data_IF_516601312831
#
_entry.id   IF_516601312831
#
_cell.length_a   1.000
_cell.length_b   1.000
_cell.length_c   1.000
_cell.angle_alpha   90.00
_cell.angle_beta   90.00
_cell.angle_gamma   90.00
#
_symmetry.space_group_name_H-M   'P 1'
#
loop_
_entity.id
_entity.type
_entity.pdbx_description
1 polymer ?
#
# COMPACT_ATOMS: atom_id res chain seq x y z
N UNK A 1 -18.20 -31.61 19.79
CA UNK A 1 -18.57 -30.44 19.29
C UNK A 1 -16.55 -30.67 18.91
N UNK A 2 -15.62 -30.69 18.05
CA UNK A 2 -14.14 -30.98 18.37
C UNK A 2 -14.31 -29.04 18.28
N UNK A 3 -13.51 -28.70 18.43
CA UNK A 3 -12.84 -27.27 18.46
C UNK A 3 -11.81 -27.63 17.83
N UNK A 4 -11.72 -27.28 16.40
CA UNK A 4 -10.87 -26.63 15.73
C UNK A 4 -9.73 -25.79 16.25
N UNK A 5 -8.59 -26.20 16.32
CA UNK A 5 -7.55 -25.03 16.64
C UNK A 5 -8.01 -23.82 15.37
N UNK A 6 -8.06 -22.69 15.17
CA UNK A 6 -7.86 -21.57 14.73
C UNK A 6 -6.63 -22.53 13.31
N UNK A 7 -6.86 -22.31 12.39
CA UNK A 7 -5.76 -22.21 11.25
C UNK A 7 -5.27 -20.56 11.28
N UNK A 8 -3.71 -20.34 10.78
CA UNK A 8 -3.43 -19.16 10.98
C UNK A 8 -4.14 -18.13 9.97
N UNK A 9 -4.68 -16.99 10.04
CA UNK A 9 -5.57 -15.81 9.26
C UNK A 9 -4.78 -16.26 7.98
N UNK A 10 -4.93 -17.28 6.86
CA UNK A 10 -4.29 -17.35 5.48
C UNK A 10 -4.96 -15.95 5.22
N UNK A 11 -4.23 -14.61 4.67
CA UNK A 11 -4.52 -13.74 4.23
C UNK A 11 -4.46 -13.91 2.47
N UNK A 12 -5.60 -13.30 2.15
CA UNK A 12 -6.46 -13.65 0.71
C UNK A 12 -6.02 -12.11 -0.20
N UNK A 13 -5.99 -12.12 -1.68
CA UNK A 13 -6.05 -10.80 -2.59
C UNK A 13 -7.08 -11.44 -3.51
N UNK A 14 -8.33 -11.01 -3.10
CA UNK A 14 -9.47 -11.11 -3.60
C UNK A 14 -9.62 -10.09 -4.60
N UNK A 15 -9.60 -9.83 -6.32
CA UNK A 15 -10.05 -9.24 -7.43
C UNK A 15 -11.46 -9.34 -7.75
N UNK A 16 -12.50 -8.57 -7.74
CA UNK A 16 -13.81 -8.78 -8.81
C UNK A 16 -13.41 -8.05 -9.85
N UNK A 17 -13.33 -8.96 -11.40
CA UNK A 17 -13.76 -8.59 -12.58
C UNK A 17 -15.16 -8.14 -13.04
N UNK A 18 -15.22 -6.52 -13.57
CA UNK A 18 -16.40 -5.85 -13.77
C UNK A 18 -17.36 -6.46 -15.21
N UNK A 19 -16.17 -6.92 -15.89
CA UNK A 19 -16.45 -7.62 -17.24
C UNK A 19 -17.26 -8.73 -17.44
N UNK A 20 -16.57 -9.66 -16.33
CA UNK A 20 -17.07 -11.14 -16.39
C UNK A 20 -18.13 -11.39 -15.01
N UNK A 21 -17.72 -10.07 -13.98
CA UNK A 21 -18.97 -10.16 -12.76
C UNK A 21 -18.34 -11.48 -11.80
N UNK A 22 -17.39 -11.78 -12.01
CA UNK A 22 -16.50 -12.96 -11.03
C UNK A 22 -15.57 -12.60 -10.26
N UNK A 23 -15.49 -12.98 -9.53
CA UNK A 23 -14.35 -12.90 -8.12
C UNK A 23 -13.32 -14.12 -8.55
N UNK A 24 -11.67 -13.90 -8.86
CA UNK A 24 -10.54 -14.24 -8.97
C UNK A 24 -9.69 -14.31 -7.42
N UNK A 25 -8.98 -15.20 -7.10
CA UNK A 25 -7.98 -15.12 -6.21
C UNK A 25 -6.49 -14.57 -6.71
N UNK A 26 -5.88 -13.88 -6.27
CA UNK A 26 -4.74 -12.81 -6.86
C UNK A 26 -3.68 -13.68 -5.65
N UNK A 27 -2.65 -14.27 -6.52
CA UNK A 27 -0.93 -14.35 -5.07
C UNK A 27 -0.75 -12.95 -4.65
N UNK A 28 -0.47 -12.84 -3.64
CA UNK A 28 -0.02 -11.96 -2.60
C UNK A 28 1.72 -12.47 -3.24
N UNK A 29 2.15 -11.22 -3.34
CA UNK A 29 4.03 -11.16 -3.01
C UNK A 29 3.93 -12.26 -2.08
N UNK A 30 5.80 -12.50 -1.95
CA UNK A 30 6.58 -13.37 -0.94
C UNK A 30 7.02 -12.22 0.49
N UNK A 31 5.91 -11.98 1.33
CA UNK A 31 5.25 -10.96 2.13
C UNK A 31 5.35 -11.30 3.31
N UNK A 32 5.48 -11.51 4.29
CA UNK A 32 5.00 -11.95 5.84
C UNK A 32 3.59 -11.16 6.04
N UNK A 33 2.74 -11.29 5.34
CA UNK A 33 1.40 -10.00 5.83
C UNK A 33 1.01 -11.35 7.01
N UNK A 34 0.82 -12.17 7.47
CA UNK A 34 0.95 -12.71 8.67
C UNK A 34 1.00 -12.28 10.34
N UNK A 35 2.04 -11.48 10.29
CA UNK A 35 3.02 -10.71 10.81
C UNK A 35 3.40 -9.31 11.00
N UNK A 36 2.21 -8.74 9.84
CA UNK A 36 1.83 -7.46 9.82
C UNK A 36 0.78 -7.36 10.52
N UNK A 37 0.71 -6.25 11.56
CA UNK A 37 -0.36 -5.79 12.14
C UNK A 37 -0.92 -4.46 11.25
N UNK A 38 -0.14 -4.03 10.73
CA UNK A 38 -0.92 -2.63 9.83
C UNK A 38 -0.90 -3.11 8.42
N UNK A 39 -1.74 -3.82 7.20
CA UNK A 39 -1.31 -3.60 5.69
C UNK A 39 -2.74 -2.69 5.05
N UNK A 40 -2.47 -2.33 3.83
CA UNK A 40 -3.42 -2.28 2.81
C UNK A 40 -2.93 -2.08 1.38
N UNK A 41 -4.16 -2.23 0.47
CA UNK A 41 -3.68 -1.80 -0.85
C UNK A 41 -5.12 -1.29 -1.47
N UNK A 42 -3.77 -0.51 -2.35
CA UNK A 42 -4.47 0.80 -3.33
C UNK A 42 -3.66 0.30 -4.53
N UNK A 43 -4.86 1.42 -5.09
CA UNK A 43 -4.06 1.82 -6.94
C UNK A 43 -2.93 2.92 -6.82
N UNK A 44 -1.99 2.88 -7.40
CA UNK A 44 -0.90 3.99 -7.40
C UNK A 44 -0.12 4.08 -9.45
N UNK A 45 -0.89 4.93 -10.02
CA UNK A 45 0.22 5.20 -11.02
C UNK A 45 0.20 4.16 -12.05
N UNK A 46 -1.49 3.82 -11.74
CA UNK A 46 -1.57 2.32 -12.40
C UNK A 46 -1.44 0.90 -12.15
N UNK A 47 -0.77 0.94 -11.00
CA UNK A 47 -0.22 -0.42 -10.83
C UNK A 47 -1.03 -0.40 -9.22
N UNK A 48 -0.83 -1.86 -8.95
CA UNK A 48 -1.65 -2.52 -7.41
C UNK A 48 -0.39 -2.19 -6.54
N UNK A 49 -0.47 -1.71 -5.49
CA UNK A 49 0.35 -1.45 -4.52
C UNK A 49 -0.20 -1.82 -3.19
N UNK A 50 0.72 -2.89 -2.63
CA UNK A 50 0.36 -3.22 -1.41
C UNK A 50 1.74 -2.47 -0.14
N UNK A 51 0.91 -2.13 0.94
CA UNK A 51 1.79 -1.68 2.17
C UNK A 51 1.62 -3.33 3.35
N UNK A 52 2.97 -3.11 3.98
CA UNK A 52 2.96 -3.85 5.26
C UNK A 52 3.95 -3.57 6.44
N UNK A 53 3.39 -3.33 7.40
CA UNK A 53 3.65 -2.69 8.60
C UNK A 53 3.77 -3.92 9.35
N UNK A 54 5.18 -4.24 9.90
CA UNK A 54 5.29 -5.67 10.80
C UNK A 54 6.50 -4.90 12.06
N UNK A 55 6.98 -6.04 12.99
CA UNK A 55 7.56 -5.71 13.60
C UNK A 55 9.08 -6.72 13.29
N UNK A 56 9.84 -6.31 13.30
CA UNK A 56 11.11 -6.83 12.82
C UNK A 56 11.91 -6.73 14.16
N UNK A 57 12.56 -7.76 15.21
CA UNK A 57 13.19 -7.69 16.15
C UNK A 57 12.74 -6.27 17.13
N UNK A 58 13.43 -5.56 17.24
CA UNK A 58 13.37 -3.69 18.16
C UNK A 58 12.56 -3.33 17.14
N UNK A 59 12.38 -2.96 15.96
CA UNK A 59 12.12 -2.67 14.45
C UNK A 59 10.64 -2.28 14.21
N UNK A 60 10.41 -1.37 13.63
CA UNK A 60 8.86 -0.99 12.92
C UNK A 60 9.82 -1.38 11.65
N UNK A 61 9.34 -2.51 10.68
CA UNK A 61 9.14 -2.55 9.15
C UNK A 61 7.88 -2.31 8.60
N UNK A 62 7.97 -0.70 7.67
CA UNK A 62 7.19 -0.84 6.56
C UNK A 62 7.51 -1.18 4.95
N UNK A 63 7.34 -1.96 4.32
CA UNK A 63 7.16 -2.62 3.26
C UNK A 63 6.20 -2.06 2.25
N UNK A 64 6.88 -1.90 1.24
CA UNK A 64 5.86 -0.95 -0.29
C UNK A 64 6.26 -2.27 -1.17
N UNK A 65 5.09 -2.36 -1.71
CA UNK A 65 5.12 -3.79 -3.02
C UNK A 65 4.10 -3.26 -3.93
N UNK A 66 4.90 -3.46 -5.32
CA UNK A 66 3.96 -2.73 -6.24
C UNK A 66 3.79 -4.48 -7.36
N UNK A 67 2.62 -4.37 -7.86
CA UNK A 67 2.13 -5.48 -9.17
C UNK A 67 1.75 -4.46 -10.13
N UNK A 68 2.74 -5.04 -11.44
CA UNK A 68 3.23 -4.18 -12.47
C UNK A 68 2.05 -5.15 -13.31
N UNK A 69 1.88 -6.57 -13.58
CA UNK A 69 0.94 -7.13 -14.41
C UNK A 69 -0.02 -8.05 -13.89
N UNK A 70 -1.20 -7.31 -13.87
CA UNK A 70 -2.25 -7.79 -12.63
C UNK A 70 -3.06 -9.28 -12.69
N UNK A 71 -2.97 -10.04 -11.62
CA UNK A 71 -2.94 -11.09 -11.53
C UNK A 71 -1.44 -12.06 -11.99
N UNK A 72 -0.31 -11.57 -12.14
CA UNK A 72 0.76 -12.20 -12.17
C UNK A 72 1.44 -11.87 -11.47
N UNK A 73 1.88 -13.04 -9.98
CA UNK A 73 2.70 -13.06 -9.36
C UNK A 73 3.94 -12.75 -9.01
N UNK A 74 4.60 -12.99 -10.11
CA UNK A 74 6.08 -12.84 -10.49
C UNK A 74 6.02 -11.13 -11.16
N UNK A 75 5.38 -10.39 -11.20
CA UNK A 75 5.26 -9.20 -11.42
C UNK A 75 5.25 -8.29 -10.04
N UNK A 76 4.82 -8.89 -9.36
CA UNK A 76 5.21 -8.12 -7.88
C UNK A 76 6.80 -8.00 -7.13
N UNK A 77 7.02 -6.36 -7.15
CA UNK A 77 8.09 -5.85 -6.67
C UNK A 77 8.38 -5.26 -5.70
N UNK A 78 9.40 -5.83 -4.58
CA UNK A 78 9.23 -4.43 -3.29
C UNK A 78 9.85 -3.43 -3.96
N UNK A 79 9.12 -1.94 -3.62
CA UNK A 79 9.91 -0.58 -3.89
C UNK A 79 10.60 -0.13 -2.79
N UNK A 80 10.20 -0.55 -1.67
CA UNK A 80 10.72 -0.23 -0.32
C UNK A 80 10.42 -0.46 0.84
N UNK A 81 11.64 -0.86 1.50
CA UNK A 81 11.71 -1.53 2.64
C UNK A 81 11.98 -0.43 3.83
N UNK A 82 11.42 0.10 4.76
CA UNK A 82 11.85 1.56 5.58
C UNK A 82 11.73 0.86 7.12
N UNK A 83 13.02 0.19 7.52
CA UNK A 83 13.28 0.96 8.72
C UNK A 83 13.24 1.65 9.98
N UNK A 84 12.29 1.64 10.62
CA UNK A 84 12.50 2.95 11.43
C UNK A 84 13.28 2.47 13.21
N UNK A 85 14.03 2.79 13.46
CA UNK A 85 14.75 2.25 14.31
C UNK A 85 14.33 3.10 15.36
N UNK A 86 13.56 2.35 16.80
CA UNK A 86 12.70 2.91 17.91
C UNK A 86 11.17 3.68 17.78
N UNK A 87 10.35 2.78 18.66
CA UNK A 87 9.08 2.77 18.34
C UNK A 87 8.51 4.38 18.31
N UNK A 88 7.72 4.52 17.02
CA UNK A 88 6.99 5.51 16.71
C UNK A 88 5.28 4.13 16.74
N UNK A 89 4.78 4.57 17.14
CA UNK A 89 3.75 3.29 17.56
C UNK A 89 2.41 3.74 16.40
N UNK A 90 2.32 4.66 15.47
CA UNK A 90 1.81 4.98 14.21
C UNK A 90 2.17 5.36 13.29
N UNK A 91 3.25 4.51 12.82
CA UNK A 91 4.05 4.62 11.19
C UNK A 91 3.07 3.63 10.35
N UNK A 92 1.59 4.42 9.74
CA UNK A 92 1.06 4.43 8.92
C UNK A 92 1.29 4.91 7.47
N UNK A 93 2.44 4.15 6.99
CA UNK A 93 2.76 4.72 5.41
C UNK A 93 2.25 4.28 4.40
N UNK A 94 2.12 5.27 3.85
CA UNK A 94 0.84 5.27 2.82
C UNK A 94 1.84 5.65 1.46
N UNK A 95 1.45 5.02 0.55
CA UNK A 95 2.45 5.78 -0.82
C UNK A 95 1.26 5.95 -1.32
N UNK A 96 1.53 7.91 -1.73
CA UNK A 96 0.25 8.60 -2.92
C UNK A 96 0.24 8.29 -4.36
N UNK A 97 2.03 8.80 -4.50
CA UNK A 97 2.25 9.41 -5.75
C UNK A 97 3.60 8.93 -6.18
N UNK A 98 3.56 8.67 -7.08
CA UNK A 98 5.19 9.25 -7.72
C UNK A 98 5.42 10.40 -8.36
N UNK A 99 6.65 11.11 -8.12
CA UNK A 99 7.33 11.87 -8.71
C UNK A 99 6.93 12.29 -10.91
N UNK A 100 6.83 13.05 -11.29
CA UNK A 100 6.54 13.05 -12.56
C UNK A 100 7.99 12.62 -13.43
N UNK A 101 8.73 12.72 -13.01
CA UNK A 101 9.79 11.98 -13.06
C UNK A 101 10.21 10.34 -12.80
N UNK A 102 9.35 9.94 -11.73
CA UNK A 102 8.90 8.48 -11.70
C UNK A 102 10.48 8.12 -10.65
N UNK A 103 11.37 8.92 -10.32
CA UNK A 103 12.64 8.68 -9.31
C UNK A 103 12.14 9.27 -7.85
N UNK A 104 10.78 9.43 -7.50
CA UNK A 104 10.41 9.89 -6.01
C UNK A 104 9.12 9.20 -5.79
N UNK A 105 8.79 8.86 -4.44
CA UNK A 105 7.49 8.33 -3.92
C UNK A 105 7.30 9.15 -2.78
N UNK A 106 5.82 9.49 -2.81
CA UNK A 106 5.15 10.84 -1.59
C UNK A 106 4.50 9.71 -0.95
N UNK A 107 5.03 9.79 -0.43
CA UNK A 107 4.14 9.15 1.51
C UNK A 107 3.13 9.72 2.38
N UNK A 108 2.08 9.63 2.45
CA UNK A 108 1.73 9.93 4.14
C UNK A 108 2.26 9.14 5.02
N UNK A 109 3.10 9.60 6.19
CA UNK A 109 3.46 9.08 7.25
C UNK A 109 2.49 9.26 8.74
N UNK A 110 2.39 8.78 9.56
CA UNK A 110 1.74 9.05 10.81
C UNK A 110 0.75 9.73 10.62
N UNK A 111 -0.28 9.87 9.78
CA UNK A 111 -1.37 10.22 9.64
C UNK A 111 -1.93 11.87 9.29
N UNK A 112 -0.54 12.51 9.62
CA UNK A 112 -0.64 14.18 8.88
C UNK A 112 0.69 14.59 7.97
N UNK A 113 1.68 13.51 8.12
CA UNK A 113 3.11 14.17 7.97
C UNK A 113 3.19 13.87 6.22
N UNK A 114 4.09 14.73 5.52
CA UNK A 114 4.26 14.12 4.00
C UNK A 114 5.83 14.03 3.96
N UNK A 115 5.67 13.08 2.91
CA UNK A 115 7.58 13.31 2.95
C UNK A 115 7.48 12.37 1.23
N UNK A 116 8.60 12.76 0.36
CA UNK A 116 9.48 12.93 -0.57
C UNK A 116 10.09 11.45 -0.21
N UNK A 117 10.43 10.55 -0.39
CA UNK A 117 11.34 9.26 -0.50
C UNK A 117 11.93 9.88 -2.11
N UNK A 118 13.33 9.58 -2.38
CA UNK A 118 13.94 9.46 -3.71
C UNK A 118 14.36 7.76 -3.78
N UNK A 119 13.92 7.19 -4.90
CA UNK A 119 13.97 5.69 -5.09
C UNK A 119 15.73 5.36 -5.62
N UNK A 120 16.13 6.32 -5.86
CA UNK A 120 17.83 6.44 -6.06
C UNK A 120 18.58 6.46 -5.05
N UNK A 121 18.33 7.36 -4.42
CA UNK A 121 19.75 7.98 -3.47
C UNK A 121 18.85 7.37 -2.13
N UNK A 122 17.70 6.88 -1.61
CA UNK A 122 16.98 6.48 -0.33
C UNK A 122 17.06 7.32 0.29
N UNK A 123 16.41 8.57 0.39
CA UNK A 123 16.77 10.09 0.47
C UNK A 123 15.35 10.45 1.37
N UNK A 124 14.93 10.93 2.40
CA UNK A 124 13.59 11.44 2.88
C UNK A 124 13.97 13.09 2.90
N UNK A 125 13.05 13.68 2.05
CA UNK A 125 12.46 14.47 2.19
C UNK A 125 11.19 15.54 2.66
N UNK A 126 11.32 16.28 3.38
CA UNK A 126 9.97 16.53 4.28
C UNK A 126 9.15 17.94 3.30
N UNK A 127 7.46 17.08 3.23
CA UNK A 127 6.86 18.34 1.98
C UNK A 127 6.04 18.49 3.37
N UNK A 128 5.95 19.67 3.06
CA UNK A 128 5.11 21.28 3.82
C UNK A 128 4.17 21.19 3.06
N UNK A 129 2.73 20.91 2.81
CA UNK A 129 1.36 21.50 2.26
C UNK A 129 0.83 22.44 3.17
N UNK A 130 0.62 23.73 3.03
CA UNK A 130 -0.16 25.11 3.40
C UNK A 130 -1.62 24.97 3.04
N UNK A 131 -2.19 24.80 4.04
CA UNK A 131 -3.84 25.37 4.16
C UNK A 131 -4.54 23.57 4.46
N UNK A 132 -3.76 23.01 5.05
CA UNK A 132 -4.58 21.50 5.46
C UNK A 132 -5.09 22.16 6.67
N UNK A 133 -6.35 21.32 6.87
CA UNK A 133 -6.65 21.53 8.08
C UNK A 133 -6.29 20.43 9.01
N UNK A 134 -6.28 20.60 10.51
CA UNK A 134 -5.82 19.83 11.44
C UNK A 134 -5.67 18.83 11.34
N UNK A 135 -6.75 18.18 10.98
CA UNK A 135 -7.30 16.93 10.33
C UNK A 135 -8.03 16.54 9.56
N UNK A 136 -7.48 15.55 8.46
CA UNK A 136 -8.03 15.36 7.18
C UNK A 136 -7.75 13.46 6.93
N UNK A 137 -8.57 13.06 6.23
CA UNK A 137 -8.16 11.85 5.01
C UNK A 137 -7.48 11.55 4.16
N UNK A 138 -6.92 10.85 3.72
CA UNK A 138 -5.90 10.62 2.24
C UNK A 138 -6.48 9.64 0.98
N UNK A 139 -7.95 9.92 0.27
CA UNK A 139 -8.10 8.88 -0.31
C UNK A 139 -7.58 8.93 -1.64
N UNK A 140 -7.06 8.18 -2.44
CA UNK A 140 -6.79 7.99 -3.56
C UNK A 140 -7.40 7.59 -4.70
N UNK A 141 -7.38 9.33 -5.46
CA UNK A 141 -8.57 8.86 -6.63
C UNK A 141 -7.93 8.23 -8.23
N UNK A 142 -8.24 7.24 -8.59
CA UNK A 142 -8.05 6.54 -10.04
C UNK A 142 -9.73 6.55 -10.68
N UNK A 143 -9.22 7.49 -12.09
CA UNK A 143 -10.79 7.49 -12.22
C UNK A 143 -11.09 6.32 -13.27
N UNK A 144 -11.89 6.28 -13.26
CA UNK A 144 -12.84 5.00 -13.91
C UNK A 144 -12.69 4.71 -15.91
N UNK A 145 -12.09 3.83 -15.84
CA UNK A 145 -12.39 3.97 -17.55
C UNK A 145 -13.61 3.39 -18.13
N UNK A 146 -14.96 3.77 -17.32
CA UNK A 146 -16.23 3.22 -17.77
C UNK A 146 -16.92 5.00 -16.91
N UNK A 147 -17.42 5.13 -18.43
CA UNK A 147 -18.44 6.41 -18.12
C UNK A 147 -19.23 6.24 -17.06
N UNK A 148 -19.59 7.44 -16.15
CA UNK A 148 -21.40 7.24 -16.30
C UNK A 148 -22.03 7.09 -16.57
N UNK A 149 -22.48 5.88 -17.32
CA UNK A 149 -23.84 6.11 -18.36
C UNK A 149 -25.06 6.83 -17.30
N UNK A 150 -25.36 7.85 -17.12
CA UNK A 150 -26.42 8.37 -17.02
C UNK A 150 -27.21 8.35 -17.85
N UNK A 151 -28.57 7.52 -17.53
CA UNK A 151 -29.65 7.11 -18.03
C UNK A 151 -30.54 8.52 -17.65
N UNK A 152 -30.73 9.20 -18.38
CA UNK A 152 -32.23 10.06 -18.08
C UNK A 152 -33.42 9.57 -18.76
#
# INVERSE_FOLDING_TARGET
MVFRTPEPLNKELVGFDLGSEEFRFLELPDCYLDEAFFFDIKAMGGDICLTATFRDFSDIVADVWIMKEYGVKESWSKLISWNQPHYIPSVVVLPLAFSKSGDKVLFSIALHKFVWYDLGSKRVENVGIRGLPSSFDVDLYVESLVPLMVML
#
